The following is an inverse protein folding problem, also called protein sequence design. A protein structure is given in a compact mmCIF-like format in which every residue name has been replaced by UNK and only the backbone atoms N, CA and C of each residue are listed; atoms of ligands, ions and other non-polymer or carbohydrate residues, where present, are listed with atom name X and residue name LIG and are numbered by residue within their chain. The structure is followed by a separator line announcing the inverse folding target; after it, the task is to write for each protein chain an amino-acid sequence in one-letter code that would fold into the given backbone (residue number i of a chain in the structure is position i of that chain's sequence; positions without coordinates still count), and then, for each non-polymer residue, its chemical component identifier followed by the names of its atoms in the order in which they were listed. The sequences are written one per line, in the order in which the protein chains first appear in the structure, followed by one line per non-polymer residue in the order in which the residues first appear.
data_IF_190763055095
#
_entry.id   IF_190763055095
#
_cell.length_a   1.000
_cell.length_b   1.000
_cell.length_c   1.000
_cell.angle_alpha   90.00
_cell.angle_beta   90.00
_cell.angle_gamma   90.00
#
_symmetry.space_group_name_H-M   'P 1'
#
loop_
_entity.id
_entity.type
_entity.pdbx_description
1 polymer ?
#
# COMPACT_ATOMS: atom_id res chain seq x y z
N UNK A 1 8.18 1.63 -11.47
CA UNK A 1 9.87 1.02 -11.23
C UNK A 1 10.19 -0.50 -10.89
N UNK A 2 9.73 -0.65 -9.48
CA UNK A 2 9.62 -1.96 -8.99
C UNK A 2 9.47 -3.30 -9.75
N UNK A 3 8.21 -3.20 -11.14
CA UNK A 3 7.64 -3.82 -12.13
C UNK A 3 8.84 -4.00 -12.90
N UNK A 4 9.86 -3.23 -13.36
CA UNK A 4 10.76 -3.07 -14.22
C UNK A 4 11.68 -3.63 -14.21
N UNK A 5 12.16 -3.63 -12.57
CA UNK A 5 13.08 -4.18 -12.04
C UNK A 5 13.05 -5.78 -11.95
N UNK A 6 11.92 -5.94 -11.60
CA UNK A 6 11.94 -7.60 -11.37
C UNK A 6 11.54 -8.25 -12.95
N UNK A 7 11.12 -7.54 -13.82
CA UNK A 7 11.20 -8.28 -15.26
C UNK A 7 12.25 -8.02 -15.79
N UNK A 8 13.43 -7.33 -15.49
CA UNK A 8 14.84 -7.61 -15.94
C UNK A 8 15.41 -8.25 -15.30
N UNK A 9 15.01 -8.58 -14.01
CA UNK A 9 15.41 -9.43 -13.25
C UNK A 9 15.17 -11.26 -13.64
N UNK A 10 14.27 -11.39 -14.10
CA UNK A 10 13.48 -12.47 -14.70
C UNK A 10 14.14 -12.75 -15.81
N UNK A 11 14.25 -11.97 -16.96
CA UNK A 11 14.72 -11.96 -18.15
C UNK A 11 15.93 -12.07 -17.90
N UNK A 12 16.93 -11.86 -16.87
CA UNK A 12 18.37 -12.14 -16.73
C UNK A 12 18.34 -13.78 -16.26
N UNK A 13 17.79 -13.75 -15.48
CA UNK A 13 17.80 -15.41 -15.03
C UNK A 13 17.61 -16.68 -16.13
N UNK A 14 16.15 -16.16 -16.98
CA UNK A 14 16.10 -17.04 -17.49
C UNK A 14 16.73 -17.12 -18.88
N UNK A 15 17.62 -15.86 -19.66
CA UNK A 15 18.54 -16.34 -20.44
C UNK A 15 19.75 -16.86 -19.92
N UNK A 16 20.10 -17.09 -18.27
CA UNK A 16 21.37 -17.67 -18.00
C UNK A 16 21.01 -18.96 -18.32
N UNK A 17 19.95 -19.29 -17.88
CA UNK A 17 19.73 -20.78 -18.06
C UNK A 17 19.66 -21.16 -19.23
N UNK A 18 18.84 -20.28 -19.95
CA UNK A 18 19.16 -20.96 -21.48
C UNK A 18 19.98 -20.89 -22.14
N UNK A 19 21.16 -20.07 -22.02
CA UNK A 19 22.68 -19.93 -22.43
C UNK A 19 23.25 -21.39 -21.66
N UNK A 20 23.04 -21.49 -20.67
CA UNK A 20 23.73 -22.74 -19.77
C UNK A 20 23.04 -23.99 -21.24
N UNK A 21 21.69 -24.19 -21.12
CA UNK A 21 21.37 -25.70 -22.23
C UNK A 21 21.91 -25.22 -23.89
N UNK A 22 21.97 -24.59 -24.36
CA UNK A 22 22.42 -23.92 -25.41
C UNK A 22 23.82 -24.49 -25.76
N UNK A 23 24.29 -23.77 -24.24
CA UNK A 23 26.00 -24.55 -24.32
C UNK A 23 26.11 -25.85 -24.21
N UNK A 24 25.51 -26.75 -23.44
CA UNK A 24 25.62 -28.31 -23.35
C UNK A 24 25.30 -28.12 -24.29
N UNK A 25 24.63 -28.28 -25.33
CA UNK A 25 23.40 -28.81 -26.39
C UNK A 25 24.90 -28.90 -27.25
N UNK A 26 25.62 -27.31 -27.84
CA UNK A 26 26.89 -26.87 -28.84
C UNK A 26 27.79 -28.01 -28.32
N UNK A 27 28.36 -28.10 -26.97
CA UNK A 27 29.17 -29.23 -26.12
C UNK A 27 29.38 -30.81 -27.12
N UNK A 28 27.81 -31.41 -26.67
CA UNK A 28 27.58 -32.50 -27.41
C UNK A 28 27.69 -32.16 -28.89
N UNK A 29 27.01 -31.32 -29.37
CA UNK A 29 27.88 -31.52 -30.98
C UNK A 29 28.94 -31.44 -31.39
N UNK A 30 30.07 -30.72 -30.85
CA UNK A 30 31.29 -30.70 -31.32
C UNK A 30 31.92 -31.91 -30.19
N UNK A 31 31.50 -32.90 -29.08
CA UNK A 31 31.28 -34.08 -29.21
C UNK A 31 31.79 -34.95 -29.95
N UNK A 32 30.37 -34.80 -30.65
CA UNK A 32 30.14 -35.55 -31.75
C UNK A 32 31.11 -35.59 -33.14
N UNK A 33 31.06 -34.21 -33.53
CA UNK A 33 31.82 -33.67 -34.52
C UNK A 33 33.62 -33.91 -34.47
N UNK A 34 33.67 -33.92 -33.04
CA UNK A 34 35.21 -34.07 -32.70
C UNK A 34 36.11 -35.23 -33.08
N UNK A 35 35.30 -36.50 -33.62
CA UNK A 35 36.02 -37.52 -34.12
C UNK A 35 36.13 -37.68 -35.31
N UNK A 36 35.76 -36.56 -36.56
CA UNK A 36 35.63 -36.12 -37.35
C UNK A 36 36.53 -35.31 -38.11
N UNK A 37 37.06 -34.32 -36.38
CA UNK A 37 37.95 -33.53 -36.63
C UNK A 37 39.61 -34.11 -36.81
N UNK A 38 40.41 -33.38 -37.72
CA UNK A 38 41.56 -34.03 -37.94
C UNK A 38 42.78 -32.86 -36.69
N UNK A 39 42.67 -33.53 -35.32
CA UNK A 39 43.41 -32.80 -34.11
C UNK A 39 45.09 -32.75 -34.03
N UNK A 40 45.31 -32.33 -33.66
CA UNK A 40 46.60 -32.53 -33.22
C UNK A 40 46.63 -33.78 -32.12
N UNK A 41 47.41 -34.94 -32.21
CA UNK A 41 48.10 -36.05 -31.43
C UNK A 41 49.37 -36.38 -31.23
N UNK A 42 50.01 -35.73 -29.85
CA UNK A 42 51.20 -35.72 -29.76
C UNK A 42 51.93 -37.57 -29.59
N UNK A 43 50.11 -38.04 -29.28
CA UNK A 43 50.71 -39.68 -28.99
C UNK A 43 51.00 -40.09 -30.37
N UNK A 44 50.59 -39.78 -31.52
CA UNK A 44 50.83 -39.92 -32.81
C UNK A 44 51.57 -39.96 -33.51
N UNK A 45 52.11 -38.37 -32.78
CA UNK A 45 52.75 -37.47 -33.71
C UNK A 45 52.76 -36.98 -34.43
N UNK A 46 51.27 -36.76 -35.06
CA UNK A 46 50.40 -35.88 -35.86
C UNK A 46 50.26 -34.87 -35.61
N UNK A 47 50.62 -33.67 -36.63
CA UNK A 47 50.42 -32.20 -35.76
C UNK A 47 49.23 -31.90 -36.31
N UNK A 48 47.84 -32.57 -36.95
CA UNK A 48 46.62 -32.27 -37.15
C UNK A 48 46.49 -30.95 -38.42
N UNK A 49 45.25 -30.84 -38.52
CA UNK A 49 44.86 -29.77 -39.36
C UNK A 49 44.50 -28.18 -39.41
N UNK A 50 45.04 -27.45 -38.96
CA UNK A 50 44.16 -26.07 -38.48
C UNK A 50 43.50 -25.72 -39.44
N UNK A 51 43.76 -25.68 -40.65
CA UNK A 51 42.68 -25.13 -41.80
C UNK A 51 41.47 -26.35 -41.65
N UNK A 52 41.13 -27.03 -41.34
CA UNK A 52 40.17 -28.16 -41.06
C UNK A 52 39.12 -27.85 -39.80
N UNK A 53 39.75 -27.17 -38.51
CA UNK A 53 39.19 -26.28 -37.25
C UNK A 53 38.61 -25.09 -37.59
N UNK A 54 39.45 -24.29 -38.48
CA UNK A 54 39.11 -23.06 -39.01
C UNK A 54 37.52 -23.07 -39.74
N UNK A 55 37.61 -23.87 -40.68
CA UNK A 55 36.57 -24.07 -41.33
C UNK A 55 35.34 -24.37 -40.88
N UNK A 56 35.67 -25.64 -40.01
CA UNK A 56 34.70 -26.46 -39.51
C UNK A 56 33.70 -25.11 -38.30
N UNK A 57 34.96 -24.23 -37.31
CA UNK A 57 34.71 -22.93 -36.83
C UNK A 57 33.64 -21.75 -37.39
N UNK A 58 34.03 -21.89 -38.40
CA UNK A 58 33.24 -20.92 -39.30
C UNK A 58 32.33 -21.00 -39.93
N UNK A 59 32.03 -22.95 -39.67
CA UNK A 59 30.98 -23.37 -40.41
C UNK A 59 29.71 -23.17 -39.32
N UNK A 60 30.03 -24.23 -38.09
CA UNK A 60 29.34 -23.52 -36.87
C UNK A 60 28.93 -22.83 -36.26
N UNK A 61 29.60 -21.50 -36.39
CA UNK A 61 29.28 -20.62 -35.98
C UNK A 61 28.34 -19.46 -36.69
N UNK A 62 28.24 -20.01 -38.15
CA UNK A 62 27.63 -19.59 -39.16
C UNK A 62 25.77 -20.23 -38.66
N UNK A 63 26.08 -21.21 -38.51
CA UNK A 63 24.64 -21.94 -38.10
C UNK A 63 24.05 -21.50 -36.55
N UNK A 64 25.14 -21.13 -36.01
CA UNK A 64 24.20 -20.53 -34.25
C UNK A 64 24.63 -19.05 -34.39
N UNK A 65 24.32 -18.11 -35.70
CA UNK A 65 24.36 -17.10 -35.45
C UNK A 65 22.70 -16.51 -34.41
N UNK A 66 22.41 -17.29 -34.38
CA UNK A 66 20.85 -17.47 -33.82
C UNK A 66 20.87 -17.13 -32.29
N UNK A 67 22.13 -18.05 -31.85
CA UNK A 67 22.09 -18.09 -30.14
C UNK A 67 23.09 -17.28 -29.83
N UNK A 68 23.42 -16.73 -29.04
CA UNK A 68 23.98 -15.78 -28.14
C UNK A 68 25.78 -16.37 -27.75
N UNK A 69 25.53 -17.65 -28.70
CA UNK A 69 26.89 -18.52 -27.80
C UNK A 69 27.59 -18.62 -29.23
N UNK A 70 29.04 -17.76 -29.22
CA UNK A 70 30.21 -18.36 -30.40
C UNK A 70 31.20 -19.11 -29.81
N UNK A 71 31.78 -20.06 -30.62
CA UNK A 71 32.67 -21.11 -30.63
C UNK A 71 34.00 -20.08 -30.83
N UNK A 72 34.90 -19.89 -30.27
CA UNK A 72 35.79 -18.85 -30.43
C UNK A 72 37.32 -20.16 -30.88
N UNK A 73 37.68 -21.25 -30.29
CA UNK A 73 38.70 -21.95 -30.03
C UNK A 73 38.47 -23.61 -29.81
N UNK A 74 39.11 -24.34 -30.64
CA UNK A 74 39.34 -25.94 -29.94
C UNK A 74 41.10 -26.32 -29.93
N UNK A 75 41.57 -26.55 -29.06
CA UNK A 75 42.73 -26.60 -28.57
C UNK A 75 43.62 -25.01 -28.98
N UNK A 76 42.95 -23.97 -28.82
CA UNK A 76 43.78 -23.17 -29.04
C UNK A 76 43.69 -22.95 -30.60
N UNK A 77 43.22 -23.66 -31.31
CA UNK A 77 42.91 -23.28 -32.69
C UNK A 77 42.30 -22.41 -32.82
N UNK A 78 42.32 -21.01 -33.14
CA UNK A 78 41.51 -20.02 -34.09
C UNK A 78 42.41 -18.69 -35.02
N UNK A 79 41.45 -18.06 -35.15
CA UNK A 79 42.36 -17.13 -36.17
C UNK A 79 41.79 -15.79 -35.93
N UNK A 80 40.53 -16.09 -34.78
CA UNK A 80 40.15 -14.82 -33.95
C UNK A 80 40.88 -13.80 -32.97
N UNK A 81 41.05 -12.57 -33.26
CA UNK A 81 42.10 -11.66 -32.14
C UNK A 81 41.88 -12.04 -30.21
N UNK A 82 42.91 -11.92 -29.77
CA UNK A 82 42.46 -12.54 -28.32
C UNK A 82 41.72 -11.86 -27.54
N UNK A 83 40.89 -12.68 -26.50
CA UNK A 83 39.87 -11.95 -25.84
C UNK A 83 40.19 -12.69 -24.41
N UNK A 84 39.51 -11.55 -23.15
CA UNK A 84 39.86 -11.86 -22.11
C UNK A 84 38.02 -12.70 -21.01
N UNK A 85 37.53 -12.39 -21.51
CA UNK A 85 36.11 -12.93 -21.07
C UNK A 85 36.05 -14.51 -22.05
N UNK A 86 37.09 -14.87 -22.20
CA UNK A 86 36.39 -16.27 -22.76
C UNK A 86 36.56 -17.51 -21.92
N UNK A 87 35.19 -18.45 -22.13
CA UNK A 87 34.55 -19.42 -20.98
C UNK A 87 35.43 -20.99 -21.71
N UNK A 88 36.36 -21.04 -20.71
CA UNK A 88 36.93 -22.80 -21.21
C UNK A 88 36.20 -23.55 -20.79
N UNK A 89 36.16 -24.59 -21.45
CA UNK A 89 35.51 -26.00 -21.18
C UNK A 89 36.04 -27.05 -21.64
N UNK A 90 36.50 -28.20 -20.65
CA UNK A 90 37.43 -29.68 -21.35
C UNK A 90 36.03 -30.31 -21.91
N UNK A 91 36.19 -31.26 -22.46
CA UNK A 91 35.71 -32.33 -23.43
C UNK A 91 36.44 -33.35 -22.99
N UNK A 92 36.25 -34.55 -22.25
CA UNK A 92 36.31 -35.55 -21.76
C UNK A 92 35.56 -36.49 -22.42
N UNK A 93 37.52 -37.48 -23.83
CA UNK A 93 37.10 -38.36 -24.68
C UNK A 93 38.17 -39.17 -23.93
N UNK A 94 37.50 -40.56 -24.55
CA UNK A 94 38.21 -41.67 -23.66
C UNK A 94 39.89 -42.05 -23.87
N UNK A 95 40.09 -41.09 -25.09
CA UNK A 95 41.57 -41.09 -25.39
C UNK A 95 42.43 -39.55 -25.19
N UNK A 96 41.73 -38.66 -25.09
CA UNK A 96 42.19 -37.40 -24.88
C UNK A 96 41.11 -36.69 -24.15
N UNK A 97 41.79 -35.36 -23.34
CA UNK A 97 40.87 -33.95 -22.98
C UNK A 97 41.04 -33.05 -24.04
N UNK A 98 39.84 -32.80 -24.93
CA UNK A 98 40.20 -31.63 -25.09
C UNK A 98 39.52 -29.93 -24.91
N UNK A 99 40.43 -29.17 -25.37
CA UNK A 99 39.45 -28.00 -24.47
C UNK A 99 38.72 -27.41 -25.73
N UNK A 100 38.30 -26.14 -25.29
CA UNK A 100 36.84 -25.41 -26.26
C UNK A 100 37.07 -24.51 -25.63
N UNK A 101 37.04 -23.15 -26.14
CA UNK A 101 37.07 -21.88 -25.76
C UNK A 101 35.61 -20.87 -26.20
N UNK A 102 34.37 -20.99 -25.60
CA UNK A 102 33.43 -19.60 -25.67
C UNK A 102 33.66 -18.42 -25.83
N UNK A 103 32.08 -17.81 -25.96
CA UNK A 103 32.22 -16.24 -25.92
C UNK A 103 30.88 -16.26 -26.10
N UNK A 104 30.34 -15.67 -25.01
CA UNK A 104 28.36 -15.28 -24.76
C UNK A 104 27.99 -14.16 -24.87
N UNK A 105 27.52 -13.52 -26.39
CA UNK A 105 27.43 -12.01 -26.19
C UNK A 105 25.80 -11.81 -25.62
N UNK A 106 26.05 -11.79 -24.57
CA UNK A 106 24.83 -11.08 -23.84
C UNK A 106 24.26 -9.60 -23.84
N UNK A 107 23.06 -9.16 -24.46
CA UNK A 107 23.01 -7.91 -24.16
C UNK A 107 21.07 -8.05 -23.35
N UNK A 108 21.35 -8.00 -22.43
CA UNK A 108 20.72 -7.68 -21.30
C UNK A 108 19.33 -6.72 -21.53
N UNK A 109 19.77 -5.72 -22.11
CA UNK A 109 18.99 -4.63 -22.25
C UNK A 109 18.65 -4.46 -24.34
N UNK A 110 17.75 -4.76 -24.83
CA UNK A 110 17.05 -4.35 -25.74
C UNK A 110 16.50 -3.24 -26.27
N UNK A 111 16.80 -2.96 -27.74
CA UNK A 111 15.66 -1.48 -27.84
C UNK A 111 14.51 -1.12 -27.70
N UNK A 112 14.12 -2.55 -27.30
CA UNK A 112 12.05 -2.98 -27.11
C UNK A 112 12.26 -2.65 -25.30
N UNK A 113 12.94 -3.67 -24.33
CA UNK A 113 13.51 -2.65 -23.44
C UNK A 113 13.35 -1.45 -22.84
N UNK A 114 14.01 -0.98 -23.40
CA UNK A 114 14.14 0.67 -23.51
C UNK A 114 13.11 1.34 -23.82
N UNK A 115 11.63 1.04 -25.02
CA UNK A 115 11.04 1.27 -24.76
C UNK A 115 9.61 1.34 -23.75
N UNK A 116 9.91 0.25 -23.75
CA UNK A 116 8.97 -0.45 -22.09
C UNK A 116 9.37 0.56 -21.33
N UNK A 117 10.31 0.59 -20.74
CA UNK A 117 10.83 1.47 -19.93
C UNK A 117 10.36 2.76 -19.85
N UNK A 118 10.24 3.49 -20.85
CA UNK A 118 9.65 4.76 -21.43
C UNK A 118 8.21 5.11 -21.52
N UNK A 119 7.77 3.71 -21.49
CA UNK A 119 5.82 3.65 -21.61
C UNK A 119 5.89 3.17 -20.04
N UNK A 120 7.04 2.49 -18.96
CA UNK A 120 6.08 2.60 -17.61
C UNK A 120 6.57 3.77 -17.35
N UNK A 121 6.97 4.68 -17.29
CA UNK A 121 7.47 6.04 -16.84
C UNK A 121 6.79 6.98 -17.40
N UNK A 122 6.02 6.34 -18.57
CA UNK A 122 4.72 7.90 -19.04
C UNK A 122 3.51 7.32 -18.56
N UNK A 123 3.24 5.98 -18.41
CA UNK A 123 1.95 5.62 -17.21
C UNK A 123 2.24 6.12 -15.46
N UNK A 124 3.73 6.31 -15.13
CA UNK A 124 3.54 6.64 -14.05
C UNK A 124 3.49 7.84 -13.96
N UNK A 125 3.82 9.04 -14.41
CA UNK A 125 3.64 10.47 -14.75
C UNK A 125 1.84 10.55 -14.81
N UNK A 126 1.12 9.68 -16.15
CA UNK A 126 0.10 10.09 -15.85
C UNK A 126 -0.86 9.36 -15.00
N UNK A 127 -0.86 8.74 -13.83
CA UNK A 127 -1.14 8.16 -13.11
C UNK A 127 -0.89 9.18 -11.67
N UNK A 128 0.27 9.63 -12.09
CA UNK A 128 0.60 10.54 -10.73
C UNK A 128 0.15 12.54 -11.03
N UNK A 129 -0.37 12.23 -12.66
CA UNK A 129 -0.89 14.00 -13.23
C UNK A 129 -2.40 13.42 -12.40
N UNK A 130 -2.79 12.24 -12.92
CA UNK A 130 -4.61 12.00 -12.69
C UNK A 130 -4.66 12.37 -11.05
N UNK A 131 -3.66 11.42 -10.46
CA UNK A 131 -3.68 11.62 -8.89
C UNK A 131 -3.51 13.60 -8.60
N UNK A 132 -3.00 14.05 -8.86
CA UNK A 132 -2.24 15.21 -8.43
C UNK A 132 -3.80 15.82 -9.16
N UNK A 133 -4.38 15.65 -10.21
CA UNK A 133 -5.59 16.56 -10.49
C UNK A 133 -6.21 16.01 -9.44
N UNK A 134 -6.82 14.90 -9.01
CA UNK A 134 -7.81 14.79 -8.20
C UNK A 134 -7.88 15.72 -6.71
N UNK A 135 -6.36 15.38 -6.19
CA UNK A 135 -6.34 16.15 -4.94
C UNK A 135 -6.28 17.43 -5.33
N UNK A 136 -5.67 18.12 -6.26
CA UNK A 136 -6.10 19.28 -6.84
C UNK A 136 -7.87 19.52 -6.68
N UNK A 137 -8.62 19.01 -7.25
CA UNK A 137 -10.32 18.94 -7.91
C UNK A 137 -10.69 18.52 -5.98
N UNK A 138 -10.14 17.87 -5.23
CA UNK A 138 -10.72 17.79 -4.22
C UNK A 138 -10.70 19.22 -3.03
N UNK A 139 -9.31 19.34 -3.43
CA UNK A 139 -9.19 21.05 -2.92
C UNK A 139 -9.56 21.76 -3.56
N UNK A 140 -10.22 21.62 -4.90
CA UNK A 140 -11.14 23.11 -5.19
C UNK A 140 -12.24 22.53 -5.15
N UNK A 141 -12.83 21.56 -5.17
CA UNK A 141 -14.82 21.19 -4.24
C UNK A 141 -14.16 21.78 -3.06
N UNK A 142 -12.90 21.68 -2.31
CA UNK A 142 -13.08 22.19 -0.91
C UNK A 142 -13.17 23.67 -1.05
N UNK A 143 -12.53 24.19 -1.67
CA UNK A 143 -12.44 25.74 -2.44
C UNK A 143 -14.00 26.61 -3.01
N UNK A 144 -14.31 25.54 -3.48
CA UNK A 144 -15.45 25.70 -4.03
C UNK A 144 -17.18 25.40 -3.21
N UNK A 145 -16.95 24.67 -2.24
CA UNK A 145 -17.70 24.00 -1.29
C UNK A 145 -17.34 25.72 -0.68
N UNK A 146 -18.50 26.68 -0.96
CA UNK A 146 -18.20 27.93 -0.35
C UNK A 146 -17.13 27.82 1.14
N UNK A 147 -16.11 28.66 1.06
CA UNK A 147 -15.61 28.88 2.08
C UNK A 147 -16.98 29.85 2.60
N UNK A 148 -17.28 29.08 4.15
CA UNK A 148 -18.24 30.06 4.74
C UNK A 148 -18.15 31.44 5.09
N UNK A 149 -18.62 32.63 4.20
CA UNK A 149 -18.23 33.81 3.91
C UNK A 149 -18.25 34.23 5.87
N UNK A 150 -17.31 34.92 6.28
CA UNK A 150 -17.02 35.34 7.32
C UNK A 150 -18.16 36.65 7.34
N UNK A 151 -19.34 35.96 8.24
CA UNK A 151 -20.58 36.68 8.73
C UNK A 151 -21.97 36.46 7.98
N UNK A 152 -22.44 35.06 7.18
CA UNK A 152 -24.00 35.05 7.51
C UNK A 152 -24.40 33.98 8.49
N UNK A 153 -25.71 33.90 9.76
CA UNK A 153 -25.91 33.31 10.59
C UNK A 153 -26.10 31.97 10.56
N UNK A 154 -25.47 31.23 10.03
CA UNK A 154 -25.47 29.45 9.47
C UNK A 154 -25.53 28.91 10.76
N UNK A 155 -26.71 28.27 11.43
CA UNK A 155 -26.67 28.03 12.62
C UNK A 155 -25.93 27.07 12.99
N UNK A 156 -25.08 26.93 14.47
CA UNK A 156 -23.98 25.81 14.45
C UNK A 156 -24.83 24.61 14.17
N UNK A 157 -23.85 23.64 14.07
CA UNK A 157 -24.00 22.33 13.77
C UNK A 157 -22.57 21.50 14.36
N UNK A 158 -23.26 20.36 15.33
CA UNK A 158 -22.00 19.49 15.77
C UNK A 158 -21.86 18.33 14.32
N UNK A 159 -20.66 18.12 13.91
CA UNK A 159 -20.75 17.01 13.16
C UNK A 159 -19.91 15.59 14.35
N UNK A 160 -20.47 14.49 13.91
CA UNK A 160 -20.11 13.40 14.73
C UNK A 160 -19.38 12.79 13.80
N UNK A 161 -18.07 12.38 13.80
CA UNK A 161 -17.21 11.81 12.59
C UNK A 161 -17.07 9.85 13.23
N UNK A 162 -17.77 8.75 12.77
CA UNK A 162 -17.74 7.63 13.45
C UNK A 162 -16.80 7.18 12.70
N UNK A 163 -15.89 7.42 11.56
CA UNK A 163 -14.86 7.16 10.68
C UNK A 163 -13.56 7.40 11.05
N UNK A 164 -13.59 8.51 11.96
CA UNK A 164 -12.45 9.05 12.70
C UNK A 164 -12.33 8.99 14.26
N UNK A 165 -13.74 9.08 15.11
CA UNK A 165 -13.65 8.77 16.35
C UNK A 165 -13.37 10.32 16.53
N UNK A 166 -14.28 11.83 15.85
CA UNK A 166 -13.98 13.06 16.24
C UNK A 166 -15.38 13.88 16.18
N UNK A 167 -15.20 15.01 16.95
CA UNK A 167 -16.08 16.18 17.09
C UNK A 167 -15.88 17.32 16.55
N UNK A 168 -16.07 17.85 15.89
CA UNK A 168 -15.81 19.09 14.70
C UNK A 168 -17.55 20.23 14.87
N UNK A 169 -17.61 21.63 14.96
CA UNK A 169 -18.47 22.52 14.20
C UNK A 169 -18.30 22.57 13.19
N UNK A 170 -19.10 22.94 12.12
CA UNK A 170 -19.56 22.90 11.17
C UNK A 170 -18.99 24.72 11.06
N UNK A 171 -18.79 25.28 11.82
CA UNK A 171 -18.08 26.64 11.32
C UNK A 171 -16.83 26.51 11.68
N UNK A 172 -15.75 25.06 12.43
CA UNK A 172 -14.45 25.02 12.32
C UNK A 172 -13.96 23.73 11.93
N UNK A 173 -14.52 22.88 11.08
CA UNK A 173 -14.40 21.76 10.61
C UNK A 173 -12.73 21.35 10.40
N UNK A 174 -11.81 21.80 10.41
CA UNK A 174 -10.43 22.11 10.28
C UNK A 174 -9.61 21.62 11.92
N UNK A 175 -10.64 21.85 12.79
CA UNK A 175 -10.17 21.63 14.28
C UNK A 175 -10.76 20.09 14.38
N UNK A 176 -10.58 19.19 14.22
CA UNK A 176 -11.53 18.00 15.28
C UNK A 176 -11.12 17.59 16.24
N UNK A 177 -11.77 17.39 17.32
CA UNK A 177 -11.33 16.71 18.36
C UNK A 177 -11.69 15.64 18.85
N UNK A 178 -11.03 14.46 18.92
CA UNK A 178 -10.82 13.44 19.31
C UNK A 178 -11.76 12.50 20.51
N UNK A 179 -12.61 11.87 20.26
CA UNK A 179 -13.13 11.52 21.45
C UNK A 179 -12.83 9.80 21.19
N UNK A 180 -12.69 9.28 23.48
CA UNK A 180 -12.50 7.66 23.01
C UNK A 180 -14.05 7.13 22.96
N UNK A 181 -13.83 6.00 22.30
CA UNK A 181 -15.11 4.82 21.94
C UNK A 181 -16.42 4.98 23.25
N UNK A 182 -16.33 5.21 24.40
CA UNK A 182 -17.44 4.61 25.11
C UNK A 182 -18.25 6.36 25.42
N UNK A 183 -17.47 7.16 25.45
CA UNK A 183 -17.98 8.64 25.84
C UNK A 183 -19.15 9.12 23.99
N UNK A 184 -18.09 8.73 23.17
CA UNK A 184 -19.04 9.19 22.15
C UNK A 184 -19.82 8.35 21.50
N UNK A 185 -19.85 6.79 22.08
CA UNK A 185 -21.25 6.09 21.84
C UNK A 185 -22.69 6.68 22.49
N UNK A 186 -21.67 6.82 23.81
CA UNK A 186 -22.80 7.52 24.92
C UNK A 186 -23.24 8.63 24.08
N UNK A 187 -22.67 9.64 23.81
CA UNK A 187 -23.08 11.25 23.32
C UNK A 187 -24.21 10.90 22.64
N UNK A 188 -23.72 10.48 21.37
CA UNK A 188 -24.58 9.83 20.00
C UNK A 188 -26.35 9.39 20.59
N UNK A 189 -26.66 8.44 21.28
CA UNK A 189 -26.94 7.57 21.77
C UNK A 189 -27.99 8.83 22.90
N UNK A 190 -27.49 9.55 23.39
CA UNK A 190 -28.01 10.55 24.41
C UNK A 190 -28.40 11.37 23.51
N UNK A 191 -28.23 12.07 22.54
CA UNK A 191 -28.63 13.26 21.43
C UNK A 191 -29.87 12.27 21.20
N UNK A 192 -29.92 11.29 20.56
CA UNK A 192 -30.95 10.35 19.65
C UNK A 192 -32.37 10.12 20.75
N UNK A 193 -31.52 9.68 22.27
CA UNK A 193 -32.63 9.55 23.49
C UNK A 193 -33.37 10.41 23.54
N UNK A 194 -32.82 12.02 23.65
CA UNK A 194 -33.41 13.36 24.36
C UNK A 194 -34.22 13.39 23.00
N UNK A 195 -33.97 13.57 21.32
CA UNK A 195 -34.68 13.96 20.32
C UNK A 195 -35.90 13.24 20.72
N UNK A 196 -36.45 11.99 20.51
CA UNK A 196 -37.48 11.18 20.70
C UNK A 196 -37.77 11.09 22.37
N UNK A 197 -37.44 11.81 23.32
CA UNK A 197 -38.18 12.12 24.42
C UNK A 197 -37.72 12.98 25.11
N UNK A 198 -37.96 14.30 25.01
CA UNK A 198 -37.93 15.36 25.26
C UNK A 198 -38.43 16.28 26.89
N UNK A 199 -39.60 14.91 27.30
CA UNK A 199 -40.05 15.54 28.51
C UNK A 199 -39.35 13.84 29.46
N UNK A 200 -38.63 13.38 29.23
CA UNK A 200 -37.91 12.49 30.18
C UNK A 200 -36.48 12.87 31.13
N UNK A 201 -37.01 13.12 32.03
CA UNK A 201 -35.90 13.52 33.24
C UNK A 201 -34.85 12.59 33.44
N UNK A 202 -33.93 12.60 32.57
CA UNK A 202 -32.54 11.54 33.18
C UNK A 202 -32.10 11.77 34.12
N UNK A 203 -31.39 11.08 35.28
CA UNK A 203 -30.94 11.45 36.52
C UNK A 203 -29.86 10.78 36.93
N UNK A 204 -28.49 11.18 37.40
CA UNK A 204 -27.30 10.68 37.05
C UNK A 204 -27.60 10.04 38.48
N UNK A 205 -27.93 9.80 39.42
CA UNK A 205 -28.40 9.30 40.83
C UNK A 205 -29.13 7.68 40.27
N UNK A 206 -30.06 7.50 39.35
CA UNK A 206 -31.10 6.77 38.83
C UNK A 206 -29.92 5.63 37.66
N UNK A 207 -30.26 4.28 37.35
CA UNK A 207 -30.01 4.00 36.75
C UNK A 207 -30.13 4.19 35.02
N UNK A 208 -29.28 4.42 34.08
CA UNK A 208 -29.73 4.67 32.75
C UNK A 208 -30.75 4.15 32.21
N UNK A 209 -31.38 4.69 31.59
CA UNK A 209 -32.98 3.93 30.68
C UNK A 209 -32.19 2.58 29.71
N UNK A 210 -32.96 1.66 29.73
CA UNK A 210 -32.61 0.54 28.85
C UNK A 210 -32.53 0.89 27.50
N UNK A 211 -33.57 1.71 27.10
CA UNK A 211 -33.70 2.38 25.60
C UNK A 211 -32.49 3.32 25.37
N UNK A 212 -32.05 4.13 26.17
CA UNK A 212 -30.66 4.76 25.55
C UNK A 212 -29.14 3.92 25.82
N UNK A 213 -29.49 2.85 26.49
CA UNK A 213 -28.53 2.13 26.99
C UNK A 213 -28.24 1.27 25.09
N UNK A 214 -30.03 0.60 25.04
CA UNK A 214 -29.77 0.01 23.44
C UNK A 214 -28.98 0.79 22.37
N UNK A 215 -29.75 2.04 22.26
CA UNK A 215 -28.65 2.97 21.80
C UNK A 215 -27.47 2.70 21.72
N UNK A 216 -26.81 3.22 22.59
CA UNK A 216 -25.54 3.39 22.74
C UNK A 216 -24.80 2.22 21.97
N UNK A 217 -25.33 0.90 22.50
CA UNK A 217 -24.60 0.03 22.06
C UNK A 217 -25.04 -0.54 20.65
N UNK A 218 -25.58 0.48 19.80
CA UNK A 218 -26.26 0.31 18.55
C UNK A 218 -24.78 1.02 18.05
N UNK A 219 -24.42 2.06 18.54
CA UNK A 219 -23.35 2.63 17.83
C UNK A 219 -21.88 2.27 18.51
N UNK A 220 -22.01 1.48 19.44
CA UNK A 220 -20.77 0.73 19.62
C UNK A 220 -20.63 -0.61 18.59
N UNK A 221 -21.48 -1.35 18.71
CA UNK A 221 -21.50 -2.28 17.07
C UNK A 221 -21.11 -1.65 15.81
N UNK A 222 -21.02 -0.31 15.52
CA UNK A 222 -21.03 0.61 14.62
C UNK A 222 -19.55 0.54 14.33
N UNK A 223 -19.27 1.38 15.44
CA UNK A 223 -17.39 1.51 15.69
C UNK A 223 -17.19 -0.11 15.87
N UNK A 224 -17.35 -1.13 15.67
CA UNK A 224 -16.87 -2.68 16.14
C UNK A 224 -16.72 -2.71 14.12
N UNK A 225 -18.02 -3.16 13.74
CA UNK A 225 -18.10 -2.75 12.45
C UNK A 225 -16.67 -2.23 11.56
N UNK A 226 -16.68 -0.81 12.09
CA UNK A 226 -15.55 0.09 10.92
C UNK A 226 -13.93 -0.25 11.63
N UNK A 227 -14.19 -1.07 12.56
CA UNK A 227 -12.51 -1.63 13.47
C UNK A 227 -12.20 -1.06 14.01
N UNK A 228 -12.92 0.08 14.97
CA UNK A 228 -12.39 0.92 15.60
C UNK A 228 -12.20 0.67 17.44
N UNK A 229 -12.93 -0.93 17.18
CA UNK A 229 -12.39 -1.84 18.69
C UNK A 229 -12.92 -3.36 18.24
N UNK A 230 -12.27 -4.17 18.92
CA UNK A 230 -12.46 -5.16 19.65
C UNK A 230 -12.79 -5.99 21.09
N UNK A 231 -13.05 -4.50 21.92
CA UNK A 231 -13.29 -4.80 23.48
C UNK A 231 -14.60 -5.16 23.68
N UNK A 232 -14.15 -5.97 24.83
CA UNK A 232 -15.66 -6.66 25.64
C UNK A 232 -16.83 -4.87 26.07
N UNK A 233 -18.19 -5.20 25.34
CA UNK A 233 -19.06 -4.32 25.56
C UNK A 233 -18.79 -3.21 26.62
N UNK A 234 -18.99 -1.92 26.38
CA UNK A 234 -18.84 -1.00 27.46
C UNK A 234 -20.24 -1.17 28.65
N UNK A 235 -19.51 -1.24 29.86
CA UNK A 235 -20.81 -1.00 30.97
C UNK A 235 -20.88 0.61 30.78
N UNK A 236 -21.85 1.36 30.08
CA UNK A 236 -22.66 2.95 30.23
C UNK A 236 -23.13 3.22 31.28
N UNK A 237 -23.85 2.39 32.29
CA UNK A 237 -23.96 2.78 33.73
C UNK A 237 -22.67 3.22 34.39
N UNK A 238 -21.81 2.44 34.69
CA UNK A 238 -20.25 2.68 35.62
C UNK A 238 -19.28 4.14 34.68
N UNK A 239 -19.43 4.80 35.92
CA UNK A 239 -18.40 5.28 35.77
C UNK A 239 -19.23 6.83 34.91
N UNK A 240 -20.60 6.70 34.65
CA UNK A 240 -21.39 7.87 34.01
C UNK A 240 -20.97 8.94 34.27
N UNK A 241 -20.63 9.86 35.60
CA UNK A 241 -20.33 11.11 35.54
C UNK A 241 -18.77 11.09 34.92
N UNK A 242 -17.75 10.67 34.75
CA UNK A 242 -16.79 10.19 34.22
C UNK A 242 -17.02 10.61 32.84
N UNK A 243 -17.89 10.20 31.81
CA UNK A 243 -18.41 10.21 30.62
C UNK A 243 -18.69 11.48 30.67
N UNK A 244 -20.01 11.60 31.00
CA UNK A 244 -20.48 13.19 31.07
C UNK A 244 -19.25 14.25 30.98
N UNK A 245 -18.36 13.69 32.12
CA UNK A 245 -16.75 15.01 31.87
C UNK A 245 -16.44 15.14 31.14
N UNK A 246 -16.09 13.60 30.29
CA UNK A 246 -14.87 13.51 28.75
C UNK A 246 -15.95 14.31 27.86
N UNK A 247 -16.85 14.19 27.42
CA UNK A 247 -17.88 15.05 26.65
C UNK A 247 -17.84 16.43 26.69
N UNK A 248 -18.52 16.58 28.17
CA UNK A 248 -18.37 18.22 28.15
C UNK A 248 -16.76 18.86 27.98
N UNK A 249 -15.83 18.42 28.12
CA UNK A 249 -14.37 18.58 27.77
C UNK A 249 -14.27 18.79 26.74
N UNK A 250 -14.48 17.42 26.22
CA UNK A 250 -14.42 17.46 24.05
C UNK A 250 -15.46 18.50 23.50
N UNK A 251 -16.71 18.97 24.27
CA UNK A 251 -17.53 20.06 23.35
C UNK A 251 -17.12 21.13 23.97
N UNK A 252 -16.26 21.52 24.88
CA UNK A 252 -15.51 22.96 25.58
C UNK A 252 -14.32 23.01 23.85
N UNK A 253 -13.63 21.83 23.86
CA UNK A 253 -12.20 22.34 22.98
C UNK A 253 -13.20 22.47 21.16
N UNK A 254 -14.41 22.11 21.24
CA UNK A 254 -14.96 21.91 19.83
C UNK A 254 -15.92 23.56 19.76
N UNK A 255 -16.48 24.23 20.81
CA UNK A 255 -17.11 25.22 20.86
C UNK A 255 -16.16 26.48 21.87
N UNK A 256 -14.87 26.07 21.34
CA UNK A 256 -13.85 27.17 22.26
C UNK A 256 -14.46 28.81 21.90
N UNK A 257 -14.46 28.73 20.28
CA UNK A 257 -14.58 29.95 19.92
C UNK A 257 -16.49 30.47 19.73
N UNK A 258 -17.69 29.74 19.99
CA UNK A 258 -18.86 29.96 20.37
C UNK A 258 -19.46 29.06 21.87
N UNK A 259 -19.25 30.13 22.99
CA UNK A 259 -19.68 29.44 23.84
C UNK A 259 -21.60 29.72 24.90
N UNK A 260 -22.01 30.34 23.38
CA UNK A 260 -23.45 30.59 23.58
C UNK A 260 -24.31 29.42 22.93
N UNK A 261 -23.66 28.28 22.29
CA UNK A 261 -24.14 27.05 22.30
C UNK A 261 -24.10 26.14 23.18
N UNK A 262 -23.60 26.29 24.22
CA UNK A 262 -23.22 25.36 25.70
C UNK A 262 -24.55 24.98 25.91
N UNK A 263 -25.55 25.83 26.09
CA UNK A 263 -27.14 25.46 26.65
C UNK A 263 -27.69 24.07 25.60
N UNK A 264 -27.36 24.12 24.54
CA UNK A 264 -28.10 22.98 23.03
C UNK A 264 -27.38 21.83 23.53
N UNK A 265 -25.53 21.84 23.28
CA UNK A 265 -24.72 20.77 23.09
C UNK A 265 -24.33 19.95 24.45
N UNK A 266 -24.33 20.61 25.51
CA UNK A 266 -23.83 20.35 26.61
C UNK A 266 -25.09 19.24 27.60
N UNK A 267 -24.79 18.39 27.72
CA UNK A 267 -25.70 17.64 28.91
C UNK A 267 -24.80 18.55 30.21
N UNK A 268 -25.67 18.58 31.02
CA UNK A 268 -25.94 19.60 31.97
C UNK A 268 -25.40 19.46 33.22
N UNK A 269 -24.00 19.87 33.58
CA UNK A 269 -23.31 19.59 34.97
C UNK A 269 -24.22 19.98 36.45
N UNK A 270 -24.53 18.85 37.32
CA UNK A 270 -24.34 18.95 38.61
C UNK A 270 -23.97 20.45 39.42
N UNK A 271 -24.98 21.46 39.71
CA UNK A 271 -24.72 22.75 40.63
C UNK A 271 -25.03 22.58 41.78
N UNK A 272 -24.44 23.03 42.76
CA UNK A 272 -24.55 22.97 44.25
C UNK A 272 -24.17 21.74 45.36
N UNK A 273 -23.79 21.93 46.64
CA UNK A 273 -23.60 21.23 48.04
C UNK A 273 -24.04 19.87 47.39
N UNK A 274 -23.31 19.01 47.48
CA UNK A 274 -23.92 17.39 47.50
C UNK A 274 -24.09 16.63 45.94
N UNK A 275 -23.42 16.12 45.65
CA UNK A 275 -23.70 15.19 44.12
C UNK A 275 -24.71 14.27 44.47
N UNK A 276 -25.18 14.56 45.22
CA UNK A 276 -26.99 13.32 45.94
C UNK A 276 -28.22 14.08 45.90
N UNK A 277 -28.01 15.51 45.25
CA UNK A 277 -29.45 16.47 45.44
C UNK A 277 -30.17 15.21 43.81
N UNK A 278 -31.11 15.01 44.31
CA UNK A 278 -32.33 14.30 43.22
C UNK A 278 -32.80 15.00 42.16
N UNK A 279 -31.98 16.14 41.83
CA UNK A 279 -32.94 16.75 40.99
C UNK A 279 -31.43 17.39 39.61
N UNK A 280 -30.30 16.63 39.80
CA UNK A 280 -29.78 16.78 38.72
C UNK A 280 -29.78 15.89 37.49
N UNK A 281 -30.32 16.74 36.10
CA UNK A 281 -30.48 16.15 35.16
C UNK A 281 -29.70 16.31 34.42
N UNK A 282 -29.19 15.24 33.62
CA UNK A 282 -28.25 14.98 32.53
C UNK A 282 -28.73 14.89 30.81
N UNK A 283 -29.70 15.47 30.99
CA UNK A 283 -30.42 15.14 29.89
C UNK A 283 -30.22 16.49 28.69
N UNK A 284 -30.12 16.51 26.87
CA UNK A 284 -30.17 17.39 26.54
C UNK A 284 -31.38 18.44 26.05
N UNK A 285 -31.84 19.22 26.66
CA UNK A 285 -32.99 19.97 26.67
C UNK A 285 -33.78 20.54 25.43
N UNK A 286 -32.48 20.97 24.38
CA UNK A 286 -33.25 21.90 23.19
C UNK A 286 -32.57 21.31 22.30
N UNK A 287 -32.11 19.89 21.76
CA UNK A 287 -31.43 19.26 20.82
C UNK A 287 -32.31 18.64 19.81
N UNK A 288 -32.40 19.13 18.39
CA UNK A 288 -32.63 18.50 17.26
C UNK A 288 -31.82 17.51 16.81
N UNK A 289 -32.57 16.83 15.60
CA UNK A 289 -31.49 15.99 14.78
C UNK A 289 -31.10 16.62 13.49
N UNK A 290 -31.45 17.89 13.73
CA UNK A 290 -31.17 19.04 12.94
C UNK A 290 -30.18 19.53 13.21
N UNK A 291 -29.59 19.81 14.42
CA UNK A 291 -28.64 20.13 15.30
C UNK A 291 -27.16 19.18 14.89
N UNK A 292 -26.84 18.42 15.10
CA UNK A 292 -26.19 16.93 14.66
C UNK A 292 -26.31 16.48 13.11
N UNK A 293 -24.87 16.54 12.68
CA UNK A 293 -24.44 15.41 11.45
C UNK A 293 -23.58 14.74 11.86
N UNK A 294 -24.11 13.37 11.94
CA UNK A 294 -23.73 12.21 11.31
C UNK A 294 -22.73 11.26 10.26
N UNK A 295 -21.04 11.31 10.50
CA UNK A 295 -20.89 10.69 9.48
C UNK A 295 -20.64 8.99 9.86
N UNK A 296 -20.65 8.36 8.54
CA UNK A 296 -20.20 6.63 9.44
C UNK A 296 -21.68 5.99 9.98
N UNK A 297 -22.63 6.94 10.12
CA UNK A 297 -23.91 6.48 10.35
C UNK A 297 -24.20 4.35 10.11
#
# INVERSE_FOLDING_TARGET
MVLFGSYILAKAVKSTENNQLSLANIEKRIALDLTHLNLPDDFLKHSGSKEAVIDYLAKLNSQLKETPIFVYSIEGITEFPARADLIEKQLQTPQKVFTISFVINNNILNKNDIAVFILVCLFSLAISYLLFLSERTKLQVAKQLPEPEPNSKTKPILIVDLQNKTLAANCSPDKPVALANKPLCFYLALVEFCTENPDVVLNQNKDVPEELLTLANKYFYRLVELGHTVRKRPNFTNSLEKTLSEIRAALDDVWQDQPEVKDVYYPPKAHGEGSRSRLHHYGLKNITLEDIEVIGK
#
